data_IF_424489109566
#
_entry.id   IF_424489109566
#
_cell.length_a   1.000
_cell.length_b   1.000
_cell.length_c   1.000
_cell.angle_alpha   90.00
_cell.angle_beta   90.00
_cell.angle_gamma   90.00
#
_symmetry.space_group_name_H-M   'P 1'
#
loop_
_entity.id
_entity.type
_entity.pdbx_description
1 polymer ?
#
# COMPACT_ATOMS: atom_id res chain seq x y z
N UNK A 1 18.32 13.29 23.60
CA UNK A 1 19.45 12.83 23.07
C UNK A 1 18.55 11.20 22.38
N UNK A 2 17.67 10.70 22.70
CA UNK A 2 17.30 9.85 22.40
C UNK A 2 16.37 9.58 21.23
N UNK A 3 16.05 10.60 20.44
CA UNK A 3 15.26 10.77 19.73
C UNK A 3 15.58 11.06 18.22
N UNK A 4 17.09 11.26 17.78
CA UNK A 4 17.94 11.42 16.59
C UNK A 4 18.11 9.46 16.39
N UNK A 5 17.49 9.69 14.73
CA UNK A 5 17.91 8.50 13.79
C UNK A 5 19.41 9.06 13.18
N UNK A 6 19.87 7.47 13.64
CA UNK A 6 21.31 7.45 13.39
C UNK A 6 21.67 7.83 11.82
N UNK A 7 22.79 8.67 11.72
CA UNK A 7 23.43 8.76 10.26
C UNK A 7 23.43 7.23 9.54
N UNK A 8 23.04 7.78 8.28
CA UNK A 8 22.81 7.18 7.14
C UNK A 8 23.25 7.01 5.98
N UNK A 9 23.87 6.90 4.78
CA UNK A 9 24.24 6.30 3.32
C UNK A 9 22.78 6.16 2.98
N UNK A 10 22.95 7.34 1.73
CA UNK A 10 21.55 7.11 1.02
C UNK A 10 22.09 7.08 -0.20
N UNK A 11 21.74 5.90 -1.15
CA UNK A 11 22.65 4.94 -2.18
C UNK A 11 20.97 5.48 -3.61
N UNK A 12 21.15 6.21 -4.31
CA UNK A 12 19.95 6.53 -5.04
C UNK A 12 19.99 6.22 -6.56
N UNK A 13 19.30 4.79 -6.67
CA UNK A 13 19.34 4.65 -8.37
C UNK A 13 18.05 5.40 -9.36
N UNK A 14 18.70 5.90 -10.61
CA UNK A 14 17.75 6.66 -11.00
C UNK A 14 17.97 5.58 -12.73
N UNK A 15 16.71 5.82 -13.22
CA UNK A 15 17.16 5.22 -15.18
C UNK A 15 17.14 6.63 -16.07
N UNK A 16 17.20 5.65 -17.06
CA UNK A 16 17.75 6.73 -18.32
C UNK A 16 16.57 7.97 -18.13
N UNK A 17 15.83 7.55 -18.35
CA UNK A 17 14.43 8.67 -17.82
C UNK A 17 14.39 9.99 -16.74
N UNK A 18 15.66 9.85 -16.06
CA UNK A 18 15.58 10.53 -14.65
C UNK A 18 14.79 9.85 -13.05
N UNK A 19 14.18 8.69 -13.37
CA UNK A 19 13.03 8.53 -12.37
C UNK A 19 13.99 7.67 -11.09
N UNK A 20 13.41 8.35 -10.32
CA UNK A 20 14.00 7.27 -9.15
C UNK A 20 13.80 5.40 -9.08
N UNK A 21 14.18 4.96 -9.16
CA UNK A 21 13.96 3.34 -9.51
C UNK A 21 14.02 2.49 -7.77
N UNK A 22 15.60 3.30 -7.15
CA UNK A 22 15.47 2.45 -6.26
C UNK A 22 15.94 3.29 -4.86
N UNK A 23 16.16 3.38 -3.64
CA UNK A 23 17.00 4.21 -2.72
C UNK A 23 17.38 2.75 -1.70
N UNK A 24 18.87 2.61 -1.52
CA UNK A 24 19.27 1.65 -0.41
C UNK A 24 20.06 2.77 0.79
N UNK A 25 19.84 1.99 1.78
CA UNK A 25 20.59 2.77 2.59
C UNK A 25 21.72 1.70 3.38
N UNK A 26 22.39 2.56 3.92
CA UNK A 26 23.60 1.48 4.17
C UNK A 26 24.06 2.62 5.92
N UNK A 27 24.71 2.15 6.76
CA UNK A 27 25.31 2.43 7.62
C UNK A 27 26.08 3.67 7.33
N UNK A 28 26.75 4.72 7.83
CA UNK A 28 27.30 5.69 8.09
C UNK A 28 28.61 5.48 8.80
N UNK A 29 29.56 4.57 8.60
CA UNK A 29 30.71 3.75 9.19
C UNK A 29 32.10 4.09 8.59
N UNK A 30 32.79 4.29 9.19
CA UNK A 30 34.48 4.19 8.69
C UNK A 30 34.75 2.71 8.29
N UNK A 31 35.39 2.48 7.03
CA UNK A 31 35.91 1.46 6.11
C UNK A 31 35.52 1.02 5.17
N UNK A 32 35.52 0.14 4.03
CA UNK A 32 35.29 -0.27 3.11
C UNK A 32 33.92 -1.24 3.10
N UNK A 33 32.72 -0.55 2.54
CA UNK A 33 31.32 -1.58 3.01
C UNK A 33 30.92 -1.96 1.70
N UNK A 34 30.34 -2.83 1.57
CA UNK A 34 29.39 -2.83 -0.05
C UNK A 34 28.05 -2.89 0.13
N UNK A 35 27.14 -2.56 -0.47
CA UNK A 35 25.68 -2.62 -0.63
C UNK A 35 25.79 -3.01 -2.12
N UNK A 36 24.02 -3.98 -2.02
CA UNK A 36 23.56 -4.13 -3.60
C UNK A 36 22.74 -4.27 -3.99
N UNK A 37 22.11 -3.63 -5.61
CA UNK A 37 21.16 -3.38 -5.57
C UNK A 37 21.08 -4.86 -6.79
N UNK A 38 19.14 -5.51 -6.05
CA UNK A 38 19.24 -6.81 -6.75
C UNK A 38 18.48 -6.25 -8.37
N UNK A 39 18.31 -5.71 -8.57
CA UNK A 39 17.83 -4.99 -9.94
C UNK A 39 16.63 -5.31 -10.17
N UNK A 40 15.58 -4.84 -8.71
CA UNK A 40 14.26 -4.85 -8.32
C UNK A 40 13.78 -3.59 -7.93
N UNK A 41 12.57 -3.18 -8.88
CA UNK A 41 11.74 -2.02 -8.20
C UNK A 41 11.41 -2.33 -6.75
N UNK A 42 10.91 -1.44 -5.66
CA UNK A 42 10.70 -1.12 -4.55
C UNK A 42 9.22 -1.86 -4.11
N UNK A 43 8.83 -3.18 -3.39
CA UNK A 43 7.80 -3.11 -3.16
C UNK A 43 6.61 -2.40 -2.94
N UNK A 44 5.78 -2.64 -3.10
CA UNK A 44 4.52 -1.31 -3.41
C UNK A 44 3.52 -2.19 -2.69
N UNK A 45 3.42 -2.57 -1.96
CA UNK A 45 2.19 -3.55 -0.62
C UNK A 45 2.40 -2.60 0.59
N UNK A 46 1.75 -3.05 1.25
CA UNK A 46 1.36 -1.87 2.66
C UNK A 46 2.76 -2.38 3.47
N UNK A 47 3.26 -1.10 4.09
CA UNK A 47 4.38 -1.25 4.79
C UNK A 47 4.32 -1.29 6.07
N UNK A 48 4.54 -2.35 6.77
CA UNK A 48 4.78 -2.70 8.48
C UNK A 48 6.39 -1.51 9.03
N UNK A 49 5.97 -1.38 10.61
CA UNK A 49 7.50 -0.57 11.19
C UNK A 49 8.68 -1.09 10.85
N UNK A 50 8.81 -3.02 10.57
CA UNK A 50 10.04 -3.78 10.73
C UNK A 50 10.23 -3.91 9.33
N UNK A 51 10.02 -2.98 8.34
CA UNK A 51 10.21 -3.37 6.85
C UNK A 51 11.63 -3.31 7.00
N UNK A 52 12.45 -4.43 5.71
CA UNK A 52 13.57 -4.17 5.77
C UNK A 52 14.16 -3.61 4.32
N UNK A 53 14.05 -2.21 4.16
CA UNK A 53 14.08 -1.04 3.42
C UNK A 53 15.14 -1.81 1.84
N UNK A 54 15.65 -2.25 2.40
CA UNK A 54 17.01 -2.65 0.92
C UNK A 54 16.22 -4.34 0.35
N UNK A 55 15.71 -4.81 1.16
CA UNK A 55 15.15 -6.43 0.95
C UNK A 55 13.39 -6.27 0.54
N UNK A 56 13.00 -4.98 0.55
CA UNK A 56 11.64 -4.26 0.12
C UNK A 56 11.63 -4.81 -2.00
N UNK A 57 11.48 -5.82 -2.34
CA UNK A 57 11.76 -5.88 -3.64
C UNK A 57 10.98 -6.45 -4.22
N UNK A 58 10.54 -5.50 -5.42
CA UNK A 58 9.19 -5.71 -6.07
C UNK A 58 9.36 -6.61 -7.97
N UNK A 59 9.02 -6.59 -8.65
CA UNK A 59 9.51 -6.94 -10.13
C UNK A 59 10.47 -6.44 -11.36
N UNK A 60 11.87 -7.22 -11.70
CA UNK A 60 12.41 -6.75 -12.52
C UNK A 60 12.87 -5.31 -12.74
N UNK A 61 13.86 -4.92 -12.36
CA UNK A 61 14.02 -3.49 -13.60
C UNK A 61 14.78 -3.70 -15.03
N UNK A 62 14.26 -3.07 -15.34
CA UNK A 62 14.82 -3.04 -17.33
C UNK A 62 15.96 -3.40 -17.41
N UNK A 63 16.47 -4.01 -18.29
CA UNK A 63 17.57 -3.50 -18.98
C UNK A 63 17.93 -2.33 -20.00
N UNK A 64 18.53 -1.43 -19.52
CA UNK A 64 19.29 -0.32 -19.88
C UNK A 64 20.23 0.54 -18.94
N UNK A 65 20.56 2.19 -19.08
CA UNK A 65 21.37 2.41 -18.28
C UNK A 65 20.79 3.06 -17.18
N UNK A 66 21.68 3.02 -16.02
CA UNK A 66 21.05 3.57 -15.47
C UNK A 66 21.85 4.18 -14.56
N UNK A 67 22.26 5.22 -13.03
CA UNK A 67 22.75 5.75 -12.72
C UNK A 67 22.88 5.74 -11.49
N UNK A 68 23.38 6.06 -10.18
CA UNK A 68 23.44 6.00 -9.26
C UNK A 68 24.39 6.93 -8.42
N UNK A 69 23.93 7.75 -7.52
CA UNK A 69 24.32 8.79 -6.77
C UNK A 69 24.73 8.35 -4.78
N UNK A 70 25.65 8.42 -4.14
CA UNK A 70 26.22 8.55 -3.08
C UNK A 70 25.15 9.89 -2.51
N UNK A 71 24.76 9.72 -0.99
CA UNK A 71 24.35 10.47 -0.60
C UNK A 71 24.49 10.31 0.74
N UNK A 72 24.56 11.13 2.10
CA UNK A 72 24.82 11.59 3.60
C UNK A 72 23.42 11.89 4.00
N UNK A 73 22.68 11.52 4.95
CA UNK A 73 21.56 12.06 5.57
C UNK A 73 22.02 11.74 7.28
N UNK A 74 21.80 13.23 7.45
CA UNK A 74 21.65 13.52 9.06
C UNK A 74 20.98 14.38 9.37
N UNK A 75 20.21 13.57 10.89
CA UNK A 75 18.62 14.53 11.14
C UNK A 75 17.83 14.96 9.71
N UNK A 76 17.54 14.17 8.94
CA UNK A 76 16.75 14.20 7.92
C UNK A 76 17.27 15.38 6.59
N UNK A 77 18.18 16.26 6.97
CA UNK A 77 19.33 16.82 6.23
C UNK A 77 20.12 15.75 4.82
N UNK A 78 19.75 15.75 3.36
CA UNK A 78 19.85 15.09 2.76
C UNK A 78 21.40 15.80 1.98
N UNK A 79 22.27 15.25 2.16
CA UNK A 79 23.61 16.18 1.78
C UNK A 79 24.40 15.29 0.08
N UNK A 80 24.89 15.44 -0.83
CA UNK A 80 24.64 14.88 -1.90
C UNK A 80 26.51 14.47 -1.78
N UNK A 81 27.14 13.12 -1.72
CA UNK A 81 28.44 13.28 -1.69
C UNK A 81 29.27 12.83 -2.80
N UNK A 82 28.56 12.53 -3.98
CA UNK A 82 29.30 11.68 -5.22
C UNK A 82 28.28 12.30 -6.24
N UNK A 83 28.98 12.51 -7.91
CA UNK A 83 27.93 12.67 -8.78
C UNK A 83 27.58 11.16 -9.57
N UNK A 84 26.46 11.56 -10.05
CA UNK A 84 25.77 10.49 -11.03
C UNK A 84 26.57 9.36 -11.29
N UNK A 85 27.01 7.80 -11.09
CA UNK A 85 28.25 7.17 -11.52
C UNK A 85 27.52 6.37 -12.96
N UNK A 86 27.22 6.37 -13.39
CA UNK A 86 26.54 5.34 -14.91
C UNK A 86 26.83 3.66 -14.70
N UNK A 87 25.79 3.32 -15.00
CA UNK A 87 26.13 1.81 -15.03
C UNK A 87 25.28 0.90 -16.07
N UNK A 88 25.39 0.04 -16.76
CA UNK A 88 24.16 -0.28 -17.82
C UNK A 88 23.21 -1.92 -16.94
N UNK A 89 22.24 -2.36 -17.31
CA UNK A 89 22.01 -3.42 -16.59
C UNK A 89 21.22 -4.18 -17.63
N UNK A 90 22.18 -5.74 -17.84
CA UNK A 90 21.76 -6.72 -18.89
C UNK A 90 21.10 -7.61 -18.48
N UNK A 91 20.64 -8.00 -19.45
CA UNK A 91 20.09 -9.57 -19.50
C UNK A 91 20.44 -10.41 -19.86
N UNK A 92 20.66 -11.80 -19.16
CA UNK A 92 21.39 -12.87 -19.15
C UNK A 92 20.96 -13.66 -20.36
N UNK A 93 21.69 -14.50 -21.52
CA UNK A 93 20.98 -14.80 -22.64
C UNK A 93 20.34 -15.90 -22.35
N UNK A 94 19.87 -16.29 -21.32
CA UNK A 94 19.37 -17.40 -21.22
C UNK A 94 17.37 -18.36 -20.94
N UNK A 95 16.96 -16.98 -21.49
CA UNK A 95 15.81 -16.87 -22.01
C UNK A 95 14.93 -17.35 -22.79
N UNK A 96 14.33 -18.84 -23.16
CA UNK A 96 13.33 -19.32 -23.83
C UNK A 96 12.51 -18.64 -24.92
N UNK A 97 11.61 -17.60 -24.07
CA UNK A 97 10.81 -16.73 -24.61
C UNK A 97 10.93 -15.45 -24.36
N UNK A 98 11.58 -14.87 -24.98
CA UNK A 98 11.84 -13.38 -24.55
C UNK A 98 10.89 -12.58 -25.26
N UNK A 99 10.33 -11.72 -24.36
CA UNK A 99 9.09 -10.42 -24.66
C UNK A 99 9.83 -9.88 -26.07
N UNK A 100 9.31 -10.07 -26.77
CA UNK A 100 8.69 -9.33 -28.50
C UNK A 100 9.27 -8.15 -28.64
N UNK A 101 8.31 -7.60 -27.46
CA UNK A 101 8.16 -5.84 -26.74
C UNK A 101 8.91 -5.87 -25.58
N UNK A 102 9.80 -5.62 -25.35
CA UNK A 102 10.10 -5.46 -23.75
C UNK A 102 9.54 -4.03 -22.91
N UNK A 103 9.74 -3.47 -23.96
CA UNK A 103 8.48 -1.87 -23.28
C UNK A 103 7.22 -2.23 -22.86
N UNK A 104 6.80 -2.91 -23.83
CA UNK A 104 5.17 -3.33 -23.52
C UNK A 104 4.71 -4.20 -22.01
N UNK A 105 5.80 -5.08 -22.49
CA UNK A 105 6.14 -6.12 -21.01
C UNK A 105 6.09 -5.29 -19.64
N UNK A 106 7.22 -4.77 -19.89
CA UNK A 106 7.42 -3.14 -18.35
C UNK A 106 6.01 -2.51 -18.31
N UNK A 107 5.15 -2.10 -19.28
CA UNK A 107 4.31 -1.05 -18.92
C UNK A 107 3.01 -1.86 -18.47
N UNK A 108 2.72 -2.87 -18.85
CA UNK A 108 2.20 -4.26 -18.31
C UNK A 108 2.63 -4.30 -16.29
N UNK A 109 3.43 -5.11 -16.31
CA UNK A 109 4.32 -4.85 -14.98
C UNK A 109 3.69 -3.45 -14.03
N UNK A 110 4.40 -2.83 -14.72
CA UNK A 110 3.84 -1.14 -13.83
C UNK A 110 2.56 -1.24 -13.53
N UNK A 111 1.86 -1.63 -14.96
CA UNK A 111 0.36 -1.46 -14.29
C UNK A 111 -0.09 -2.37 -13.09
N UNK A 112 0.05 -3.67 -13.33
CA UNK A 112 0.01 -4.81 -12.32
C UNK A 112 0.39 -3.91 -11.01
N UNK A 113 1.48 -3.53 -10.92
CA UNK A 113 2.32 -3.16 -9.57
C UNK A 113 1.40 -2.02 -9.00
N UNK A 114 1.07 -1.10 -9.69
CA UNK A 114 0.27 -0.07 -9.33
C UNK A 114 -1.16 -0.63 -8.86
N UNK A 115 -1.58 -1.12 -9.46
CA UNK A 115 -3.22 -1.98 -9.21
C UNK A 115 -2.88 -3.06 -7.97
N UNK A 116 -2.08 -3.44 -7.81
CA UNK A 116 -1.75 -4.36 -6.62
C UNK A 116 -1.52 -3.16 -5.17
N UNK A 117 -0.29 -2.26 -5.51
CA UNK A 117 -0.27 -1.14 -4.44
C UNK A 117 -1.66 0.02 -3.87
N UNK A 118 -3.01 -0.24 -4.82
CA UNK A 118 -3.97 0.32 -4.80
C UNK A 118 -4.77 -0.58 -3.74
N UNK A 119 -5.15 -2.07 -4.16
CA UNK A 119 -5.61 -2.55 -3.88
C UNK A 119 -5.10 -3.41 -2.23
N UNK A 120 -4.03 -3.68 -2.52
CA UNK A 120 -3.10 -4.15 -1.07
C UNK A 120 -3.59 -2.77 0.03
N UNK A 121 -3.70 -1.79 -0.19
CA UNK A 121 -3.98 -0.51 0.15
C UNK A 121 -5.39 -0.39 1.09
N UNK A 122 -5.86 -0.49 -0.10
CA UNK A 122 -7.44 -0.84 0.27
C UNK A 122 -7.68 -2.05 1.13
N UNK A 123 -7.41 -3.33 1.07
CA UNK A 123 -7.07 -4.37 1.88
C UNK A 123 -6.84 -3.74 3.54
N UNK A 124 -6.01 -3.02 3.35
CA UNK A 124 -5.42 -2.62 4.92
C UNK A 124 -6.27 -1.40 5.14
N UNK A 125 -6.69 -0.30 4.50
CA UNK A 125 -7.50 0.62 5.48
C UNK A 125 -8.96 0.06 5.69
N UNK A 126 -9.12 -1.15 5.25
CA UNK A 126 -10.52 -1.71 5.32
C UNK A 126 -10.36 -2.67 6.93
N UNK A 127 -9.46 -3.09 7.02
CA UNK A 127 -9.16 -4.04 8.41
C UNK A 127 -9.14 -3.08 9.28
N UNK A 128 -8.11 -1.72 9.29
CA UNK A 128 -8.28 -0.93 10.01
C UNK A 128 -9.34 -0.03 10.64
N UNK A 129 -10.39 0.23 9.27
CA UNK A 129 -11.64 0.63 9.48
C UNK A 129 -12.42 -0.59 10.30
N UNK A 130 -12.10 -1.42 10.17
CA UNK A 130 -13.35 -2.53 10.87
C UNK A 130 -13.02 -2.59 12.33
N UNK A 131 -11.61 -2.59 12.66
CA UNK A 131 -10.97 -2.15 14.08
C UNK A 131 -11.49 -1.41 14.75
N UNK A 132 -11.51 -0.05 14.16
CA UNK A 132 -12.24 1.52 14.71
C UNK A 132 -13.32 1.46 14.92
N UNK A 133 -14.58 0.74 13.59
CA UNK A 133 -15.75 0.70 14.05
C UNK A 133 -15.76 -0.47 15.63
N UNK A 134 -15.11 -1.50 15.75
CA UNK A 134 -15.19 -1.97 17.13
C UNK A 134 -15.54 -1.15 18.17
N UNK A 135 -14.58 -0.43 18.31
CA UNK A 135 -13.76 0.70 19.17
C UNK A 135 -15.45 2.08 19.16
N UNK A 136 -15.57 2.22 18.06
CA UNK A 136 -16.63 3.51 18.20
C UNK A 136 -17.78 2.65 18.74
N UNK A 137 -18.30 1.36 18.38
CA UNK A 137 -19.41 0.43 19.02
C UNK A 137 -19.08 0.69 19.98
N UNK A 138 -18.35 0.60 21.06
CA UNK A 138 -18.38 0.13 22.58
C UNK A 138 -18.33 2.21 23.08
N UNK A 139 -17.90 3.35 22.61
CA UNK A 139 -18.28 4.43 22.81
C UNK A 139 -19.38 4.90 22.66
N UNK A 140 -20.71 4.49 21.07
CA UNK A 140 -21.55 4.41 21.72
C UNK A 140 -22.48 4.25 23.28
N UNK A 141 -22.00 2.40 22.99
CA UNK A 141 -22.57 1.86 24.53
C UNK A 141 -22.38 2.47 25.39
N UNK A 142 -21.35 3.65 25.94
CA UNK A 142 -20.50 4.19 26.94
C UNK A 142 -21.22 5.28 27.29
N UNK A 143 -21.57 6.10 26.14
CA UNK A 143 -22.21 7.47 26.08
C UNK A 143 -23.60 7.77 26.23
N UNK A 144 -24.38 8.40 27.37
CA UNK A 144 -25.46 8.39 27.56
C UNK A 144 -26.32 9.10 26.44
N UNK A 145 -25.43 10.16 25.55
CA UNK A 145 -26.18 11.51 24.69
C UNK A 145 -26.34 10.47 23.41
N UNK A 146 -26.14 9.27 23.58
CA UNK A 146 -26.08 8.68 22.13
C UNK A 146 -27.71 8.47 21.47
N UNK A 147 -27.94 8.52 20.48
CA UNK A 147 -29.41 7.51 20.21
C UNK A 147 -29.71 6.74 19.12
N UNK A 148 -30.74 6.34 18.51
CA UNK A 148 -30.84 5.11 17.63
C UNK A 148 -30.67 5.61 16.46
N UNK A 149 -30.44 6.63 15.80
CA UNK A 149 -30.12 6.96 14.45
C UNK A 149 -29.08 6.64 14.64
N UNK A 150 -27.66 7.11 15.57
CA UNK A 150 -26.45 6.77 15.93
C UNK A 150 -25.94 5.48 15.84
N UNK A 151 -26.97 4.58 16.43
CA UNK A 151 -26.56 3.13 16.11
C UNK A 151 -26.78 2.67 14.96
N UNK A 152 -27.98 2.81 14.24
CA UNK A 152 -28.35 2.70 12.68
C UNK A 152 -27.32 2.75 11.86
N UNK A 153 -26.81 4.67 11.90
CA UNK A 153 -25.59 4.51 11.09
C UNK A 153 -24.15 3.52 11.42
N UNK A 154 -23.96 3.58 12.61
CA UNK A 154 -22.97 2.75 12.87
C UNK A 154 -23.21 0.92 12.35
N UNK A 155 -24.23 0.98 12.36
CA UNK A 155 -24.71 -0.42 11.53
C UNK A 155 -24.85 -0.81 10.61
N UNK A 156 -25.12 0.40 9.63
CA UNK A 156 -24.96 0.54 8.36
C UNK A 156 -23.30 0.39 7.96
N UNK A 157 -22.31 1.22 8.96
CA UNK A 157 -20.99 1.35 8.34
C UNK A 157 -20.43 -0.01 8.47
N UNK A 158 -20.45 -0.64 9.89
CA UNK A 158 -20.20 -2.05 9.99
C UNK A 158 -20.76 -3.32 8.65
N UNK A 159 -21.74 -2.85 8.26
CA UNK A 159 -22.10 -4.00 7.10
C UNK A 159 -21.69 -3.69 6.28
N UNK A 160 -21.55 -2.16 5.62
CA UNK A 160 -20.79 -1.92 4.61
C UNK A 160 -19.39 -2.65 4.33
N UNK A 161 -18.00 -2.12 5.79
CA UNK A 161 -17.20 -2.38 5.98
C UNK A 161 -16.91 -3.95 5.39
N UNK A 162 -17.80 -5.04 6.09
CA UNK A 162 -18.07 -6.44 6.11
C UNK A 162 -18.17 -6.79 4.30
N UNK A 163 -19.17 -6.53 3.82
CA UNK A 163 -19.45 -6.47 2.69
C UNK A 163 -17.63 -5.83 1.52
N UNK A 164 -17.41 -5.09 2.08
CA UNK A 164 -15.92 -4.95 1.36
C UNK A 164 -15.05 -5.64 1.64
N UNK A 165 -14.97 -5.99 2.72
CA UNK A 165 -13.95 -7.37 3.13
C UNK A 165 -14.05 -8.43 2.33
N UNK A 166 -15.65 -8.85 2.00
CA UNK A 166 -15.67 -10.04 1.60
C UNK A 166 -15.78 -10.21 0.11
N UNK A 167 -15.74 -8.48 -0.67
CA UNK A 167 -15.62 -8.83 -2.08
C UNK A 167 -13.55 -8.54 -2.22
N UNK A 168 -13.32 -8.00 -1.77
CA UNK A 168 -12.05 -8.01 -1.41
C UNK A 168 -11.24 -9.55 -1.47
N UNK A 169 -11.70 -10.08 -0.31
CA UNK A 169 -10.82 -11.19 0.65
C UNK A 169 -11.66 -12.89 -0.02
N UNK A 170 -13.24 -12.94 -0.51
CA UNK A 170 -13.74 -13.82 -0.71
C UNK A 170 -14.28 -13.99 0.61
N UNK A 171 -15.24 -14.91 0.34
CA UNK A 171 -16.41 -15.05 1.89
C UNK A 171 -15.58 -16.72 2.52
N UNK A 172 -15.82 -16.44 3.53
CA UNK A 172 -15.14 -17.13 4.44
C UNK A 172 -16.30 -18.50 4.95
N UNK A 173 -17.85 -17.77 4.90
CA UNK A 173 -18.92 -18.98 4.72
C UNK A 173 -18.90 -20.29 3.95
N UNK A 174 -18.12 -19.22 2.44
CA UNK A 174 -18.48 -20.47 0.91
C UNK A 174 -17.49 -21.30 1.40
N UNK A 175 -16.00 -20.55 1.80
CA UNK A 175 -14.66 -21.21 2.04
C UNK A 175 -14.75 -22.49 2.96
N UNK A 176 -15.54 -22.20 4.13
CA UNK A 176 -16.00 -23.31 5.04
C UNK A 176 -16.91 -25.03 4.33
N UNK A 177 -17.26 -24.84 3.42
CA UNK A 177 -18.19 -25.67 2.53
C UNK A 177 -17.84 -25.65 1.40
N UNK A 178 -16.55 -26.04 1.24
CA UNK A 178 -15.80 -25.93 -0.28
C UNK A 178 -16.75 -25.96 -1.33
N UNK A 179 -17.54 -24.65 -1.47
CA UNK A 179 -17.94 -24.19 -2.73
C UNK A 179 -17.72 -23.76 -3.66
N UNK A 180 -17.67 -24.10 -5.08
CA UNK A 180 -16.98 -23.37 -5.80
C UNK A 180 -17.89 -22.00 -5.75
N UNK A 181 -17.05 -20.56 -5.91
CA UNK A 181 -17.16 -19.53 -5.77
C UNK A 181 -15.82 -19.14 -7.04
N UNK A 182 -16.14 -17.78 -7.73
CA UNK A 182 -15.79 -17.13 -7.93
C UNK A 182 -14.02 -16.49 -7.23
N UNK A 183 -12.27 -16.42 -7.94
CA UNK A 183 -11.70 -15.98 -7.19
C UNK A 183 -12.23 -14.73 -7.01
N UNK A 184 -11.66 -13.90 -5.42
CA UNK A 184 -11.86 -12.20 -4.71
C UNK A 184 -10.98 -11.59 -5.72
N UNK A 185 -11.21 -10.25 -5.27
CA UNK A 185 -10.15 -9.36 -5.84
C UNK A 185 -8.57 -9.63 -5.61
N UNK A 186 -8.43 -9.52 -4.60
CA UNK A 186 -7.06 -9.76 -4.35
C UNK A 186 -6.36 -11.48 -4.46
N UNK A 187 -7.43 -12.80 -4.28
CA UNK A 187 -7.09 -13.76 -4.86
C UNK A 187 -6.15 -13.83 -6.59
N UNK A 188 -7.49 -13.52 -7.11
CA UNK A 188 -7.16 -12.96 -8.79
C UNK A 188 -5.82 -11.79 -9.07
N UNK A 189 -6.00 -11.18 -8.32
CA UNK A 189 -4.43 -10.15 -8.34
C UNK A 189 -3.19 -10.59 -7.75
N UNK A 190 -3.15 -11.41 -6.73
CA UNK A 190 -2.37 -12.43 -6.53
C UNK A 190 -1.39 -13.02 -7.76
N UNK A 191 -2.92 -13.72 -8.21
CA UNK A 191 -2.40 -14.88 -9.40
C UNK A 191 -1.64 -13.57 -10.58
N UNK A 192 -2.09 -12.81 -10.90
CA UNK A 192 -1.70 -11.98 -11.69
C UNK A 192 -0.06 -11.46 -11.19
N UNK A 193 0.15 -11.63 -10.04
CA UNK A 193 1.48 -10.77 -9.51
C UNK A 193 2.64 -11.74 -9.49
N UNK A 194 1.67 -12.96 -9.43
CA UNK A 194 2.63 -14.28 -9.40
C UNK A 194 3.33 -14.97 -10.99
N UNK A 195 2.30 -14.93 -11.26
CA UNK A 195 2.64 -14.56 -13.07
C UNK A 195 3.41 -13.74 -13.43
N UNK A 196 3.67 -12.67 -12.87
CA UNK A 196 4.50 -11.40 -13.67
C UNK A 196 5.19 -11.70 -12.68
N UNK A 197 6.15 -11.78 -11.59
CA UNK A 197 6.61 -11.15 -10.51
C UNK A 197 8.60 -11.57 -11.51
N UNK A 198 8.84 -13.01 -12.53
CA UNK A 198 9.50 -13.43 -12.78
C UNK A 198 9.44 -13.30 -14.35
N UNK A 199 8.50 -12.85 -14.82
CA UNK A 199 8.48 -13.47 -16.39
C UNK A 199 9.18 -12.37 -17.57
N UNK A 200 9.69 -12.94 -18.03
CA UNK A 200 10.09 -12.41 -19.05
C UNK A 200 9.79 -12.22 -20.46
N UNK A 201 8.77 -13.08 -20.38
CA UNK A 201 7.90 -13.31 -21.62
C UNK A 201 7.12 -12.26 -21.97
N UNK A 202 6.17 -12.37 -23.19
CA UNK A 202 5.37 -11.07 -23.28
C UNK A 202 3.88 -11.57 -22.77
N UNK A 203 3.02 -10.62 -22.07
CA UNK A 203 2.06 -10.58 -21.29
C UNK A 203 0.72 -11.45 -22.24
N UNK A 204 0.24 -12.62 -21.62
CA UNK A 204 -1.15 -13.61 -22.62
C UNK A 204 -1.79 -12.79 -22.52
N UNK A 205 -2.90 -13.24 -23.27
CA UNK A 205 -3.95 -12.47 -23.49
C UNK A 205 -5.06 -12.73 -22.00
N UNK A 206 -5.01 -14.18 -21.70
CA UNK A 206 -5.56 -14.14 -19.97
C UNK A 206 -4.81 -13.36 -19.73
N UNK A 207 -3.99 -13.13 -19.01
CA UNK A 207 -3.27 -12.06 -17.85
C UNK A 207 -3.70 -10.38 -18.37
N UNK A 208 -3.97 -10.39 -19.31
CA UNK A 208 -4.20 -8.70 -19.59
C UNK A 208 -6.10 -8.84 -19.33
N UNK A 209 -6.78 -9.85 -19.99
CA UNK A 209 -8.37 -9.98 -19.48
C UNK A 209 -8.48 -10.37 -18.01
N UNK A 210 -7.53 -11.04 -16.73
CA UNK A 210 -7.29 -10.95 -15.59
C UNK A 210 -7.16 -9.75 -15.13
N UNK A 211 -6.22 -8.86 -15.59
CA UNK A 211 -5.86 -7.44 -14.78
C UNK A 211 -7.16 -6.55 -15.21
N UNK A 212 -8.10 -6.69 -16.15
CA UNK A 212 -9.34 -5.73 -16.47
C UNK A 212 -10.17 -6.08 -15.94
N UNK A 213 -10.00 -7.54 -15.02
CA UNK A 213 -11.56 -8.30 -14.84
C UNK A 213 -11.46 -7.23 -12.72
N UNK A 214 -10.01 -7.40 -12.42
CA UNK A 214 -10.06 -7.05 -11.17
C UNK A 214 -9.95 -5.38 -11.18
N UNK A 215 -9.27 -4.75 -12.23
CA UNK A 215 -9.94 -2.94 -12.06
C UNK A 215 -11.31 -3.01 -12.23
N UNK A 216 -12.20 -3.47 -13.13
CA UNK A 216 -13.21 -3.44 -13.31
C UNK A 216 -14.12 -3.12 -11.68
N UNK A 217 -13.52 -4.78 -10.92
CA UNK A 217 -14.40 -5.09 -9.97
C UNK A 217 -13.78 -3.98 -8.25
N UNK A 218 -12.43 -3.54 -8.47
CA UNK A 218 -12.29 -2.63 -7.93
C UNK A 218 -12.05 -1.30 -8.14
N UNK A 219 -12.38 -0.74 -8.87
CA UNK A 219 -12.73 0.67 -9.04
C UNK A 219 -14.36 1.61 -8.18
N UNK A 220 -15.27 0.74 -8.91
CA UNK A 220 -16.58 0.94 -8.10
C UNK A 220 -16.18 0.86 -6.34
N UNK A 221 -15.69 -0.30 -5.91
CA UNK A 221 -15.59 -0.49 -4.60
C UNK A 221 -14.46 0.61 -4.08
N UNK A 222 -13.69 0.67 -4.54
CA UNK A 222 -12.56 1.99 -4.13
C UNK A 222 -13.55 3.48 -3.69
N UNK A 223 -13.79 3.26 -4.67
CA UNK A 223 -14.85 4.76 -4.74
C UNK A 223 -16.31 4.14 -3.36
N UNK A 224 -16.58 3.39 -3.42
CA UNK A 224 -17.47 3.28 -1.61
C UNK A 224 -17.01 2.78 -0.60
N UNK A 225 -15.88 2.63 -0.48
CA UNK A 225 -14.81 2.76 0.34
C UNK A 225 -14.57 4.74 0.50
N UNK A 226 -13.94 5.15 0.06
CA UNK A 226 -14.21 6.43 0.22
C UNK A 226 -14.88 6.90 0.76
N UNK A 227 -16.41 6.80 0.06
CA UNK A 227 -17.33 7.55 0.60
C UNK A 227 -17.68 7.16 2.41
N UNK A 228 -17.65 5.51 2.51
CA UNK A 228 -17.51 5.27 3.59
C UNK A 228 -16.52 5.88 4.71
N UNK A 229 -15.63 6.29 4.19
CA UNK A 229 -14.42 6.51 5.50
C UNK A 229 -14.93 7.95 5.36
N UNK A 230 -14.95 8.72 4.21
CA UNK A 230 -14.41 10.55 4.10
C UNK A 230 -16.32 11.40 4.00
N UNK A 231 -16.78 10.19 4.16
CA UNK A 231 -18.38 11.10 4.63
C UNK A 231 -19.23 10.20 5.74
N UNK A 232 -19.41 9.22 5.79
CA UNK A 232 -20.46 8.31 6.45
C UNK A 232 -20.06 8.51 7.78
N UNK A 233 -18.31 7.85 7.83
CA UNK A 233 -17.79 7.72 9.08
C UNK A 233 -17.89 8.97 9.58
N UNK A 234 -16.94 10.34 9.22
CA UNK A 234 -16.97 11.53 9.75
C UNK A 234 -18.34 11.92 10.27
N UNK A 235 -19.31 11.66 9.58
CA UNK A 235 -20.72 11.91 9.85
C UNK A 235 -20.87 11.49 11.27
N UNK A 236 -20.45 10.08 11.45
CA UNK A 236 -20.63 9.72 13.47
C UNK A 236 -19.92 10.07 13.99
N UNK A 237 -18.08 10.19 13.67
CA UNK A 237 -17.70 10.76 14.16
C UNK A 237 -17.69 12.16 14.57
N UNK A 238 -18.21 13.29 13.51
CA UNK A 238 -18.99 14.49 14.27
C UNK A 238 -19.65 14.45 15.74
N UNK A 239 -20.83 13.78 15.08
CA UNK A 239 -22.03 13.19 16.31
C UNK A 239 -21.56 12.53 17.18
N UNK A 240 -20.53 12.15 17.71
CA UNK A 240 -19.59 11.28 18.73
C UNK A 240 -19.00 12.57 19.56
N UNK A 241 -18.61 13.25 18.71
CA UNK A 241 -17.53 14.53 19.35
C UNK A 241 -19.05 15.58 19.96
N UNK A 242 -20.14 15.77 19.83
CA UNK A 242 -21.22 16.47 19.86
C UNK A 242 -21.75 16.01 21.22
N UNK A 243 -21.97 14.86 21.56
CA UNK A 243 -22.61 14.24 23.00
C UNK A 243 -21.13 13.60 24.12
N UNK A 244 -20.19 14.28 23.62
CA UNK A 244 -18.86 14.34 24.33
C UNK A 244 -18.09 13.19 24.64
N UNK A 245 -18.79 11.85 23.68
CA UNK A 245 -18.34 10.92 23.98
C UNK A 245 -16.82 10.13 23.90
N UNK A 246 -16.53 9.42 24.74
CA UNK A 246 -15.20 9.23 24.67
C UNK A 246 -14.47 9.05 23.11
N UNK A 247 -12.68 9.42 23.07
CA UNK A 247 -12.27 9.20 22.56
C UNK A 247 -11.93 8.15 21.62
N UNK A 248 -12.21 8.39 20.39
CA UNK A 248 -12.01 6.59 19.39
C UNK A 248 -10.64 7.06 18.26
N UNK A 249 -10.08 6.25 17.98
CA UNK A 249 -8.57 6.25 16.76
C UNK A 249 -9.48 7.00 15.94
N UNK A 250 -8.30 7.63 15.42
CA UNK A 250 -8.99 8.94 14.35
C UNK A 250 -9.61 10.21 14.79
N UNK A 251 -10.11 10.41 15.52
CA UNK A 251 -10.87 11.55 15.75
C UNK A 251 -9.45 12.44 17.12
N UNK A 252 -10.15 13.87 16.60
CA UNK A 252 -9.12 14.60 17.45
C UNK A 252 -10.44 15.07 18.31
N UNK A 253 -10.25 15.53 19.94
CA UNK A 253 -11.33 16.25 20.70
C UNK A 253 -10.95 17.56 20.33
N UNK A 254 -12.67 17.75 20.43
CA UNK A 254 -12.74 19.71 20.30
C UNK A 254 -12.73 20.24 22.03
N UNK A 255 -12.04 20.12 22.52
CA UNK A 255 -11.99 21.37 23.65
C UNK A 255 -11.88 22.29 23.69
N UNK A 256 -12.99 23.43 24.26
CA UNK A 256 -12.89 24.57 23.90
C UNK A 256 -12.85 25.27 25.20
N UNK A 257 -12.51 24.44 25.74
CA UNK A 257 -11.78 25.32 27.01
C UNK A 257 -12.96 25.59 28.44
N UNK A 258 -12.42 26.21 29.43
CA UNK A 258 -13.89 26.47 30.42
C UNK A 258 -14.89 27.25 30.17
N UNK A 259 -14.39 28.88 28.79
CA UNK A 259 -15.45 29.53 28.63
C UNK A 259 -17.01 29.47 28.07
N UNK A 260 -17.25 28.39 27.86
CA UNK A 260 -18.76 28.37 27.26
C UNK A 260 -19.45 27.21 28.20
N UNK A 261 -19.10 27.06 29.21
CA UNK A 261 -19.90 26.61 30.19
C UNK A 261 -20.61 27.89 31.59
N UNK A 262 -21.46 28.37 30.72
CA UNK A 262 -22.44 29.34 31.95
C UNK A 262 -23.86 29.41 31.34
#
# INVERSE_FOLDING_TARGET
ENEEEAPYLLFTVIDAEDNVVRKLRAPASKGIHRVTWDLRYPKLTPVNKDVKLNKASAMLAMPGTYSVTMSKVVDGVVTRLTPPQPFNAVVLSNTTLPARDRGELVSFQRKIASLQRAVMGTQRAVQELKSRLEIIGKALELTPGTNDDMLAEYRALVDRTAGILRRLNGDATYRKYNENQPPSIVNRLQGLVYGQWTSTSSPSPLYREQYRIVVRQFTPLLKELRSLVEVDLKKLENRLEEVEAPWTPGRLPDWKGEQQRR
#
